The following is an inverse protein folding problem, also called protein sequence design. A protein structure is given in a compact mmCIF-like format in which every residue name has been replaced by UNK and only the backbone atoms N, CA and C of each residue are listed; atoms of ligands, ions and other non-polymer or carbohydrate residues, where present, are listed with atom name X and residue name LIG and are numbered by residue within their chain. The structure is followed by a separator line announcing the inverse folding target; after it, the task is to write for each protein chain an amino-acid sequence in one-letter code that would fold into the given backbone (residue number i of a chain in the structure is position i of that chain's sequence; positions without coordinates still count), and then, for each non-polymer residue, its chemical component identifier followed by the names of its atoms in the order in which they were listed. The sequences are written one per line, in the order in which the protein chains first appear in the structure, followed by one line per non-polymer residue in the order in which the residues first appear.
data_IF_792086968215
#
_entry.id   IF_792086968215
#
_cell.length_a   1.000
_cell.length_b   1.000
_cell.length_c   1.000
_cell.angle_alpha   90.00
_cell.angle_beta   90.00
_cell.angle_gamma   90.00
#
_symmetry.space_group_name_H-M   'P 1'
#
loop_
_entity.id
_entity.type
_entity.pdbx_description
1 polymer ?
#
# COMPACT_ATOMS: atom_id res chain seq x y z
N UNK A 1 4.35 0.97 -17.20
CA UNK A 1 5.29 -0.11 -18.23
C UNK A 1 6.91 -0.13 -18.04
N UNK A 2 7.68 -0.38 -17.04
CA UNK A 2 8.78 0.06 -16.55
C UNK A 2 9.09 -0.99 -15.41
N UNK A 3 8.20 -1.48 -14.34
CA UNK A 3 9.03 -2.88 -13.51
C UNK A 3 8.62 -4.08 -14.29
N UNK A 4 9.40 -4.31 -14.76
CA UNK A 4 10.06 -5.94 -15.39
C UNK A 4 9.29 -6.68 -14.05
N UNK A 5 8.99 -7.86 -14.13
CA UNK A 5 8.40 -8.81 -12.82
C UNK A 5 9.05 -9.20 -11.76
N UNK A 6 9.36 -8.03 -10.67
CA UNK A 6 10.93 -8.44 -9.62
C UNK A 6 10.88 -10.27 -9.77
N UNK A 7 12.03 -10.67 -9.59
CA UNK A 7 11.51 -12.36 -9.03
C UNK A 7 11.51 -12.48 -7.90
N UNK A 8 10.61 -13.70 -7.39
CA UNK A 8 9.80 -13.78 -6.38
C UNK A 8 8.68 -13.15 -5.68
N UNK A 9 8.17 -11.89 -6.68
CA UNK A 9 6.94 -10.89 -6.21
C UNK A 9 5.62 -12.00 -6.18
N UNK A 10 4.92 -12.30 -4.70
CA UNK A 10 4.00 -12.29 -4.71
C UNK A 10 2.20 -11.70 -4.71
N UNK A 11 1.40 -12.03 -5.48
CA UNK A 11 0.34 -10.94 -4.81
C UNK A 11 -0.55 -11.27 -3.81
N UNK A 12 -0.79 -10.50 -3.08
CA UNK A 12 -1.67 -10.85 -1.57
C UNK A 12 -2.94 -10.90 -2.17
N UNK A 13 -3.88 -12.14 -1.35
CA UNK A 13 -5.11 -12.44 -1.83
C UNK A 13 -6.06 -11.37 -0.64
N UNK A 14 -5.58 -10.79 0.07
CA UNK A 14 -6.73 -10.47 1.02
C UNK A 14 -6.54 -8.26 0.93
N UNK A 15 -5.41 -8.11 0.05
CA UNK A 15 -5.44 -6.70 -0.20
C UNK A 15 -5.08 -6.47 -1.40
N UNK A 16 -5.39 -5.19 -2.04
CA UNK A 16 -4.67 -4.92 -3.94
C UNK A 16 -3.25 -4.66 -3.61
N UNK A 17 -2.44 -5.59 -3.33
CA UNK A 17 -0.70 -5.31 -3.10
C UNK A 17 -0.06 -6.61 -3.37
N UNK A 18 1.21 -6.25 -3.04
CA UNK A 18 2.44 -7.43 -3.92
C UNK A 18 3.12 -7.09 -2.38
N UNK A 19 3.40 -8.42 -2.26
CA UNK A 19 4.89 -8.84 -1.28
C UNK A 19 6.51 -9.19 -1.77
N UNK A 20 7.47 -8.74 -2.43
CA UNK A 20 8.22 -8.39 -2.35
C UNK A 20 9.59 -9.51 -1.67
N UNK A 21 10.04 -10.30 -2.17
CA UNK A 21 10.81 -11.22 -1.85
C UNK A 21 12.07 -10.80 -1.43
N UNK A 22 12.15 -9.49 -1.30
CA UNK A 22 13.98 -9.11 -1.19
C UNK A 22 13.66 -8.56 0.43
N UNK A 23 15.10 -8.15 1.18
CA UNK A 23 15.04 -7.67 1.89
C UNK A 23 16.19 -6.03 1.95
N UNK A 24 16.07 -5.74 2.91
CA UNK A 24 16.40 -3.97 3.09
C UNK A 24 17.97 -3.91 2.26
N UNK A 25 18.66 -4.89 2.50
CA UNK A 25 20.03 -5.09 2.15
C UNK A 25 19.74 -5.07 1.01
N UNK A 26 19.82 -6.56 0.19
CA UNK A 26 19.13 -6.21 -1.32
C UNK A 26 18.94 -5.34 -2.16
N UNK A 27 18.29 -4.60 -1.62
CA UNK A 27 18.35 -3.43 -1.90
C UNK A 27 18.51 -2.14 -1.94
N UNK A 28 19.57 -1.92 -1.33
CA UNK A 28 20.61 -0.63 -0.86
C UNK A 28 21.57 -1.04 -1.72
N UNK A 29 21.96 -2.48 -1.49
CA UNK A 29 23.43 -2.85 -2.62
C UNK A 29 23.18 -3.47 -3.73
N UNK A 30 21.85 -3.53 -4.58
CA UNK A 30 21.19 -3.54 -6.05
C UNK A 30 22.06 -2.53 -6.51
N UNK A 31 22.59 -3.22 -7.84
CA UNK A 31 23.70 -2.47 -8.95
C UNK A 31 23.30 -1.60 -9.47
N UNK A 32 23.62 -0.78 -10.15
CA UNK A 32 23.12 0.39 -11.21
C UNK A 32 22.59 -0.41 -12.35
N UNK A 33 21.18 0.10 -12.90
CA UNK A 33 20.21 -0.66 -13.92
C UNK A 33 19.88 -2.11 -13.84
N UNK A 34 19.88 -2.44 -12.42
CA UNK A 34 18.71 -3.64 -12.01
C UNK A 34 17.56 -3.18 -11.62
N UNK A 35 16.46 -3.91 -11.87
CA UNK A 35 14.65 -3.71 -11.16
C UNK A 35 15.11 -3.38 -10.00
N UNK A 36 15.53 -3.59 -9.17
CA UNK A 36 15.91 -3.43 -7.53
C UNK A 36 16.15 -2.27 -7.35
N UNK A 37 17.08 -1.53 -8.06
CA UNK A 37 17.94 0.03 -8.42
C UNK A 37 16.68 0.73 -8.79
N UNK A 38 15.84 0.04 -9.88
CA UNK A 38 15.51 1.20 -10.21
C UNK A 38 13.56 1.15 -8.86
N UNK A 39 13.58 0.09 -9.05
CA UNK A 39 12.64 -0.05 -7.54
C UNK A 39 13.06 1.36 -6.43
N UNK A 40 14.04 0.91 -5.93
CA UNK A 40 14.83 1.50 -5.07
C UNK A 40 14.15 3.95 -5.03
N UNK A 41 14.93 3.96 -6.54
CA UNK A 41 14.60 4.92 -6.94
C UNK A 41 13.47 5.86 -7.20
N UNK A 42 12.06 4.78 -7.45
CA UNK A 42 11.16 5.07 -7.43
C UNK A 42 9.96 5.20 -6.37
N UNK A 43 10.36 4.47 -5.25
CA UNK A 43 10.27 4.21 -3.88
C UNK A 43 10.63 5.62 -3.18
N UNK A 44 12.14 5.98 -3.30
CA UNK A 44 12.59 7.25 -2.67
C UNK A 44 11.57 8.55 -3.49
N UNK A 45 11.48 8.61 -4.79
CA UNK A 45 10.72 9.10 -5.35
C UNK A 45 9.71 9.74 -4.86
N UNK A 46 9.09 8.79 -4.83
CA UNK A 46 7.12 8.76 -4.37
C UNK A 46 6.82 8.96 -2.90
N UNK A 47 7.92 8.49 -2.39
CA UNK A 47 8.07 9.03 -0.78
C UNK A 47 8.14 10.59 -0.75
N UNK A 48 9.06 10.98 -1.23
CA UNK A 48 9.55 12.30 -1.24
C UNK A 48 8.50 13.96 -1.68
N UNK A 49 8.10 12.71 -3.07
CA UNK A 49 6.99 13.69 -3.49
C UNK A 49 5.47 13.42 -3.17
N UNK A 50 5.64 12.81 -1.79
CA UNK A 50 4.20 12.70 -1.04
C UNK A 50 2.81 11.59 -1.46
N UNK A 51 3.39 10.82 -2.58
CA UNK A 51 2.50 10.18 -3.41
C UNK A 51 2.63 8.29 -2.23
N UNK A 52 3.52 8.13 -1.90
CA UNK A 52 3.36 6.99 -1.16
C UNK A 52 3.79 7.23 0.56
N UNK A 53 2.87 6.65 1.34
CA UNK A 53 3.32 6.42 2.67
C UNK A 53 4.04 5.03 2.84
N UNK A 54 5.07 5.07 3.71
CA UNK A 54 5.50 3.80 4.13
C UNK A 54 4.95 3.73 5.65
N UNK A 55 3.96 2.10 5.39
CA UNK A 55 3.06 1.91 6.45
C UNK A 55 3.58 0.07 7.43
N UNK A 56 3.63 0.12 8.57
CA UNK A 56 3.56 -0.76 8.81
C UNK A 56 2.35 -1.76 9.01
N UNK A 57 2.49 -3.37 8.63
CA UNK A 57 0.68 -3.78 8.51
C UNK A 57 0.31 -3.59 9.71
N UNK A 58 1.03 -3.93 11.21
CA UNK A 58 -0.04 -4.13 12.65
C UNK A 58 -0.58 -2.34 12.52
N UNK A 59 0.04 -1.45 11.67
CA UNK A 59 -0.71 -0.14 11.58
C UNK A 59 -1.63 0.29 10.75
N UNK A 60 -1.68 -0.80 9.86
CA UNK A 60 -2.51 -0.73 8.78
C UNK A 60 -4.17 -1.11 9.48
N UNK A 61 -4.03 -2.30 10.01
CA UNK A 61 -5.29 -3.17 10.70
C UNK A 61 -6.30 -2.49 11.54
N UNK A 62 -5.95 -1.57 11.65
CA UNK A 62 -6.93 -0.40 12.82
C UNK A 62 -8.16 0.14 11.29
N UNK A 63 -8.02 0.44 10.22
CA UNK A 63 -9.06 1.57 9.63
C UNK A 63 -8.86 0.36 8.43
N UNK A 64 -8.27 -0.83 8.37
CA UNK A 64 -9.41 -1.87 7.41
C UNK A 64 -10.55 -2.72 8.32
N UNK A 65 -9.81 -2.83 9.23
CA UNK A 65 -11.00 -3.53 10.28
C UNK A 65 -12.21 -2.69 10.29
N UNK A 66 -11.98 -1.51 11.22
CA UNK A 66 -12.68 -0.26 10.70
C UNK A 66 -14.36 -0.13 9.61
N UNK A 67 -13.52 -0.87 8.57
CA UNK A 67 -14.52 -1.02 7.65
C UNK A 67 -15.29 0.38 6.45
N UNK A 68 -14.71 1.59 6.58
CA UNK A 68 -14.94 2.43 6.12
C UNK A 68 -15.23 2.62 4.87
N UNK A 69 -16.12 2.76 4.87
CA UNK A 69 -16.93 2.99 2.89
C UNK A 69 -16.91 4.81 2.46
N UNK A 70 -16.98 4.74 0.99
CA UNK A 70 -17.30 6.06 0.83
C UNK A 70 -18.76 6.51 0.94
N UNK A 71 -18.62 7.69 1.50
CA UNK A 71 -19.62 8.85 2.02
C UNK A 71 -19.27 8.36 3.84
N UNK A 72 -19.28 7.62 4.36
CA UNK A 72 -19.21 7.60 5.86
C UNK A 72 -18.30 9.14 6.43
N UNK A 73 -19.10 9.56 7.45
CA UNK A 73 -18.01 10.10 8.49
C UNK A 73 -17.22 9.48 9.58
N UNK A 74 -15.97 9.61 9.27
CA UNK A 74 -15.09 9.03 10.43
C UNK A 74 -14.72 10.30 10.93
N UNK A 75 -14.49 10.48 12.72
CA UNK A 75 -13.55 11.19 13.25
C UNK A 75 -12.52 9.82 14.03
N UNK A 76 -11.60 10.91 13.98
CA UNK A 76 -9.85 10.31 14.32
C UNK A 76 -9.80 11.27 15.59
N UNK A 77 -9.91 10.76 16.76
CA UNK A 77 -9.43 11.38 17.94
C UNK A 77 -8.22 11.70 17.97
N UNK A 78 -7.53 10.91 17.90
CA UNK A 78 -5.91 10.98 17.55
C UNK A 78 -5.22 11.41 16.72
N UNK A 79 -5.52 11.94 15.47
CA UNK A 79 -4.83 12.39 14.11
C UNK A 79 -3.23 12.33 14.07
N UNK A 80 -2.20 12.10 15.20
CA UNK A 80 -0.94 12.09 15.36
C UNK A 80 -0.23 10.30 15.35
N UNK A 81 0.25 10.67 14.65
CA UNK A 81 0.90 11.15 13.54
C UNK A 81 0.82 10.98 12.04
N UNK A 82 -0.65 10.82 11.56
CA UNK A 82 -1.63 11.19 10.92
C UNK A 82 -1.54 9.94 9.51
N UNK A 83 -0.79 8.72 9.72
CA UNK A 83 -0.79 8.22 8.56
C UNK A 83 -1.93 6.81 8.72
N UNK A 84 -2.90 6.93 9.86
CA UNK A 84 -3.97 6.43 10.01
C UNK A 84 -5.36 6.93 9.27
N UNK A 85 -5.66 7.99 9.57
CA UNK A 85 -6.13 9.34 9.13
C UNK A 85 -6.02 9.75 7.50
N UNK A 86 -4.81 9.29 7.01
CA UNK A 86 -4.24 9.31 5.47
C UNK A 86 -5.03 8.01 4.94
N UNK A 87 -5.16 6.91 5.59
CA UNK A 87 -5.49 6.17 5.31
C UNK A 87 -6.99 5.58 5.09
N UNK A 88 -7.77 6.47 6.15
CA UNK A 88 -9.32 6.58 6.05
C UNK A 88 -9.57 7.51 5.02
N UNK A 89 -9.01 8.25 5.06
CA UNK A 89 -9.34 9.18 4.07
C UNK A 89 -9.33 8.70 2.57
N UNK A 90 -8.15 7.91 1.72
CA UNK A 90 -8.21 7.35 0.72
C UNK A 90 -9.29 6.17 0.84
N UNK A 91 -10.26 5.84 1.85
CA UNK A 91 -10.85 4.51 1.57
C UNK A 91 -12.12 5.64 1.83
N UNK A 92 -12.19 6.46 2.29
CA UNK A 92 -13.34 7.34 1.60
C UNK A 92 -13.77 8.19 0.64
N UNK A 93 -12.62 8.04 -0.32
CA UNK A 93 -12.28 8.74 -1.84
C UNK A 93 -12.66 7.45 -2.72
N UNK A 94 -12.92 6.27 -2.15
CA UNK A 94 -12.91 4.75 -2.57
C UNK A 94 -11.73 4.82 -3.61
N UNK A 95 -10.37 5.46 -3.40
CA UNK A 95 -9.22 4.95 -4.00
C UNK A 95 -8.70 4.05 -2.86
N UNK A 96 -9.05 3.68 -1.98
CA UNK A 96 -8.17 3.43 -0.73
C UNK A 96 -8.70 1.38 -0.46
N UNK A 97 -7.68 0.80 -0.14
CA UNK A 97 -8.00 -0.71 0.11
C UNK A 97 -9.05 -1.47 0.21
N UNK A 98 -9.61 -1.41 -0.95
CA UNK A 98 -11.31 -2.11 -0.98
C UNK A 98 -10.67 -3.63 -1.48
N UNK A 99 -10.86 -4.25 0.17
CA UNK A 99 -11.12 -5.39 -0.57
C UNK A 99 -12.41 -5.69 -1.01
N UNK A 100 -12.13 -6.74 -2.14
CA UNK A 100 -13.24 -7.40 -2.93
C UNK A 100 -13.96 -7.41 -2.19
N UNK A 101 -15.68 -6.71 -2.16
CA UNK A 101 -16.30 -7.15 -1.78
C UNK A 101 -17.60 -7.55 -2.89
N UNK A 102 -17.79 -8.68 -3.60
CA UNK A 102 -18.18 -9.54 -4.46
C UNK A 102 -17.63 -9.60 -6.14
N UNK A 103 -17.20 -10.41 -6.21
CA UNK A 103 -17.09 -11.03 -7.68
C UNK A 103 -18.82 -11.74 -7.23
N UNK A 104 -19.67 -12.01 -8.44
CA UNK A 104 -21.14 -12.52 -8.29
C UNK A 104 -21.22 -14.04 -7.69
N UNK A 105 -22.41 -13.93 -6.91
CA UNK A 105 -23.31 -15.07 -6.66
C UNK A 105 -24.48 -14.60 -7.54
N UNK A 106 -24.25 -15.40 -9.06
CA UNK A 106 -25.47 -15.62 -9.58
C UNK A 106 -26.47 -16.62 -8.81
N UNK A 107 -28.10 -16.09 -7.93
CA UNK A 107 -28.83 -16.71 -8.01
C UNK A 107 -29.74 -16.30 -7.57
#
# INVERSE_FOLDING_TARGET
SHLGTLAGTRRLGVVDGWQLHLDKHALRSAPAGTAEASLREWMISGTTSGKMLRQEVASMLPAVVLGVQPGHTVLDMCAAPGSKTSQIVEMLDGKGMGGTGRAGGVV
#
